data_IF_346374939333
#
_entry.id   IF_346374939333
#
_cell.length_a   1.000
_cell.length_b   1.000
_cell.length_c   1.000
_cell.angle_alpha   90.00
_cell.angle_beta   90.00
_cell.angle_gamma   90.00
#
_symmetry.space_group_name_H-M   'P 1'
#
loop_
_entity.id
_entity.type
_entity.pdbx_description
1 polymer ?
#
# COMPACT_ATOMS: atom_id res chain seq x y z
N UNK A 1 -8.51 -17.03 -24.54
CA UNK A 1 -8.10 -15.73 -25.22
C UNK A 1 -7.34 -15.20 -24.41
N UNK A 2 -5.64 -15.89 -24.62
CA UNK A 2 -5.05 -14.85 -25.77
C UNK A 2 -4.81 -13.41 -24.65
N UNK A 3 -3.44 -13.27 -23.99
CA UNK A 3 -2.80 -12.38 -23.49
C UNK A 3 -2.87 -11.04 -24.29
N UNK A 4 -3.06 -10.09 -23.77
CA UNK A 4 -3.20 -8.93 -24.31
C UNK A 4 -1.97 -8.24 -24.29
N UNK A 5 -0.81 -7.91 -25.05
CA UNK A 5 0.76 -7.47 -25.10
C UNK A 5 0.28 -6.07 -25.63
N UNK A 6 0.80 -5.36 -24.81
CA UNK A 6 0.54 -3.44 -25.52
C UNK A 6 2.14 -3.33 -25.27
N UNK A 7 3.16 -3.32 -26.24
CA UNK A 7 4.16 -2.45 -26.29
C UNK A 7 3.73 -1.07 -26.72
N UNK A 8 3.76 0.12 -26.43
CA UNK A 8 4.36 1.42 -27.05
C UNK A 8 5.26 2.59 -26.40
N UNK A 9 6.18 2.75 -27.27
CA UNK A 9 7.26 3.70 -26.60
C UNK A 9 6.60 5.19 -26.01
N UNK A 10 6.92 6.02 -25.32
CA UNK A 10 6.90 7.17 -24.86
C UNK A 10 7.70 8.05 -26.06
N UNK A 11 7.25 8.36 -26.97
CA UNK A 11 8.41 9.56 -27.60
C UNK A 11 8.46 11.09 -26.89
N UNK A 12 9.44 11.27 -26.41
CA UNK A 12 9.92 12.58 -26.03
C UNK A 12 9.01 13.70 -26.51
N UNK A 13 8.21 14.57 -26.13
CA UNK A 13 7.29 16.17 -26.22
C UNK A 13 8.55 16.78 -26.43
N UNK A 14 8.90 17.60 -27.66
CA UNK A 14 9.43 18.96 -27.95
C UNK A 14 8.78 19.92 -28.31
N UNK A 15 8.64 21.25 -27.05
CA UNK A 15 7.86 22.32 -27.42
C UNK A 15 8.66 23.18 -28.17
N UNK A 16 8.65 23.56 -29.51
CA UNK A 16 8.53 24.48 -30.21
C UNK A 16 8.30 25.80 -29.03
N UNK A 17 8.73 26.77 -29.34
CA UNK A 17 8.18 28.15 -29.35
C UNK A 17 8.92 28.43 -27.65
N UNK A 18 9.71 29.39 -27.71
CA UNK A 18 10.87 30.20 -26.65
C UNK A 18 9.76 31.17 -25.87
N UNK A 19 9.14 30.47 -25.18
CA UNK A 19 9.04 31.42 -24.16
C UNK A 19 8.81 30.82 -22.32
N UNK A 20 10.15 31.78 -21.59
CA UNK A 20 10.30 30.79 -20.36
C UNK A 20 9.00 30.68 -20.13
N UNK A 21 8.31 29.87 -19.89
CA UNK A 21 7.58 29.08 -18.85
C UNK A 21 8.19 29.13 -17.55
N UNK A 22 8.56 30.15 -16.36
CA UNK A 22 8.37 29.99 -15.08
C UNK A 22 7.94 28.66 -14.49
N UNK A 23 9.07 27.51 -14.92
CA UNK A 23 8.45 26.12 -14.03
C UNK A 23 7.14 26.83 -12.63
N UNK A 24 6.42 25.54 -12.87
CA UNK A 24 5.29 25.73 -11.57
C UNK A 24 6.13 25.12 -10.31
N UNK A 25 6.83 26.22 -9.19
CA UNK A 25 7.18 26.10 -8.08
C UNK A 25 5.87 25.18 -7.14
N UNK A 26 4.93 25.89 -8.03
CA UNK A 26 3.42 24.99 -6.54
C UNK A 26 2.95 23.52 -6.57
N UNK A 27 3.73 23.11 -7.99
CA UNK A 27 3.97 21.30 -8.50
C UNK A 27 4.82 20.52 -7.48
N UNK A 28 5.84 21.30 -7.57
CA UNK A 28 6.91 20.39 -6.68
C UNK A 28 6.95 20.50 -5.38
N UNK A 29 6.05 21.62 -4.84
CA UNK A 29 5.67 21.82 -3.33
C UNK A 29 4.14 20.83 -3.09
N UNK A 30 4.05 20.93 -3.58
CA UNK A 30 2.32 20.16 -3.60
C UNK A 30 2.96 18.45 -3.42
N UNK A 31 3.84 17.92 -4.11
CA UNK A 31 3.98 16.35 -4.45
C UNK A 31 5.13 16.22 -2.82
N UNK A 32 6.46 17.40 -2.54
CA UNK A 32 6.87 16.96 -1.57
C UNK A 32 5.95 17.06 0.04
N UNK A 33 4.94 17.94 -0.33
CA UNK A 33 3.63 17.71 1.03
C UNK A 33 2.86 16.81 1.14
N UNK A 34 2.77 15.48 -0.58
CA UNK A 34 1.93 14.37 0.02
C UNK A 34 3.20 13.71 0.34
N UNK A 35 4.23 13.36 -0.27
CA UNK A 35 5.24 12.51 0.31
C UNK A 35 5.83 13.10 1.74
N UNK A 36 5.83 14.27 2.23
CA UNK A 36 5.87 14.38 3.82
C UNK A 36 4.71 13.63 4.73
N UNK A 37 3.54 14.00 3.98
CA UNK A 37 2.49 13.67 4.57
C UNK A 37 2.33 12.03 4.73
N UNK A 38 3.18 11.08 3.94
CA UNK A 38 3.45 9.85 3.88
C UNK A 38 4.45 9.33 4.90
N UNK A 39 5.53 10.19 4.78
CA UNK A 39 6.49 9.54 5.63
C UNK A 39 6.85 10.29 6.92
N UNK A 40 5.86 11.40 7.09
CA UNK A 40 5.90 11.67 8.90
C UNK A 40 4.78 11.70 9.81
N UNK A 41 3.78 11.35 8.78
CA UNK A 41 2.67 10.79 9.34
C UNK A 41 1.84 9.20 9.18
N UNK A 42 1.47 9.05 8.04
CA UNK A 42 0.93 7.62 7.66
C UNK A 42 1.93 6.44 8.08
N UNK A 43 2.95 6.51 7.71
CA UNK A 43 4.14 5.47 7.83
C UNK A 43 4.46 5.15 9.37
N UNK A 44 4.98 6.01 9.77
CA UNK A 44 4.54 5.76 11.63
C UNK A 44 3.57 5.27 12.18
N UNK A 45 2.19 5.48 11.36
CA UNK A 45 1.06 4.94 12.10
C UNK A 45 0.95 3.15 11.37
N UNK A 46 1.52 3.15 10.32
CA UNK A 46 1.47 2.17 9.81
C UNK A 46 2.14 0.86 10.52
N UNK A 47 3.71 1.13 10.73
CA UNK A 47 4.18 0.45 11.56
C UNK A 47 3.66 0.44 13.09
N UNK A 48 3.45 1.24 13.81
CA UNK A 48 2.96 1.31 15.24
C UNK A 48 1.82 -0.17 15.10
N UNK A 49 1.27 -0.17 14.13
CA UNK A 49 -0.42 -0.71 14.08
C UNK A 49 0.28 -2.20 13.62
N UNK A 50 1.38 -2.69 13.11
CA UNK A 50 1.65 -3.56 12.34
C UNK A 50 2.13 -4.19 13.69
N UNK A 51 3.15 -3.70 14.42
CA UNK A 51 3.49 -4.01 15.99
C UNK A 51 2.86 -4.00 17.11
N UNK A 52 2.07 -3.67 17.04
CA UNK A 52 0.82 -3.95 18.29
C UNK A 52 0.16 -5.23 17.84
N UNK A 53 -0.31 -5.56 16.34
CA UNK A 53 -1.06 -6.41 16.04
C UNK A 53 -0.29 -7.76 16.10
N UNK A 54 1.21 -7.55 15.64
CA UNK A 54 1.90 -9.48 15.65
C UNK A 54 2.19 -9.72 17.69
N UNK A 55 2.04 -8.62 18.50
CA UNK A 55 2.06 -9.01 19.70
C UNK A 55 1.30 -9.06 20.34
N UNK A 56 0.22 -9.55 19.53
CA UNK A 56 -1.26 -10.01 20.00
C UNK A 56 -1.68 -11.34 20.41
N UNK A 57 -1.64 -11.94 21.32
CA UNK A 57 -1.70 -13.11 21.93
C UNK A 57 -2.33 -14.37 20.55
N UNK A 58 -3.55 -13.46 20.27
CA UNK A 58 -4.14 -14.35 19.46
C UNK A 58 -3.73 -14.17 17.84
N UNK A 59 -2.42 -13.86 17.47
CA UNK A 59 -2.22 -13.19 16.15
C UNK A 59 -1.82 -14.14 15.12
N UNK A 60 -1.58 -15.37 15.76
CA UNK A 60 -1.46 -16.57 14.73
C UNK A 60 -2.80 -17.18 14.09
N UNK A 61 -3.74 -16.80 15.19
CA UNK A 61 -5.34 -16.98 14.78
C UNK A 61 -5.88 -16.21 14.11
N UNK A 62 -5.56 -14.62 13.85
CA UNK A 62 -5.91 -13.87 13.12
C UNK A 62 -5.29 -13.93 12.08
N UNK A 63 -3.79 -14.11 11.46
CA UNK A 63 -3.24 -14.77 10.66
C UNK A 63 -4.03 -15.37 9.56
N UNK A 64 -4.63 -16.52 10.15
CA UNK A 64 -5.62 -17.52 9.73
C UNK A 64 -6.51 -17.08 9.59
N UNK A 65 -7.24 -16.06 9.97
CA UNK A 65 -8.52 -15.52 9.39
C UNK A 65 -8.27 -14.95 8.06
N UNK A 66 -7.21 -14.10 7.98
CA UNK A 66 -6.67 -12.94 6.89
C UNK A 66 -6.24 -14.34 5.63
N UNK A 67 -5.33 -14.85 5.71
CA UNK A 67 -4.58 -15.63 4.49
C UNK A 67 -4.96 -17.25 4.86
N UNK A 68 -5.54 -17.78 5.39
CA UNK A 68 -5.65 -18.97 5.27
C UNK A 68 -5.10 -20.24 6.08
N UNK A 69 -5.05 -21.58 6.02
CA UNK A 69 -4.72 -22.10 7.23
C UNK A 69 -3.53 -22.83 6.83
N UNK A 70 -2.89 -22.32 5.39
CA UNK A 70 -2.00 -22.92 4.45
C UNK A 70 -0.98 -21.87 4.02
N UNK A 71 -0.87 -21.33 4.45
CA UNK A 71 0.30 -20.24 4.62
C UNK A 71 1.62 -20.66 5.09
N UNK A 72 2.87 -19.94 4.54
CA UNK A 72 4.18 -20.44 4.69
C UNK A 72 4.72 -20.06 6.27
N UNK A 73 4.41 -20.39 7.11
CA UNK A 73 4.67 -19.87 8.78
C UNK A 73 6.06 -19.82 8.91
N UNK A 74 7.34 -20.03 8.36
CA UNK A 74 8.17 -19.93 8.34
C UNK A 74 8.39 -18.33 7.26
N UNK A 75 8.36 -18.15 6.12
CA UNK A 75 8.58 -17.12 5.62
C UNK A 75 7.51 -15.83 6.58
N UNK A 76 6.21 -16.43 6.76
CA UNK A 76 5.53 -15.13 7.59
C UNK A 76 6.16 -14.63 8.68
N UNK A 77 6.94 -15.74 9.75
CA UNK A 77 7.82 -15.09 11.02
C UNK A 77 9.19 -14.63 10.58
N UNK A 78 9.39 -14.32 9.40
CA UNK A 78 10.71 -13.62 8.75
C UNK A 78 10.38 -12.24 8.35
N UNK A 79 9.07 -12.31 8.12
CA UNK A 79 8.40 -10.76 7.24
C UNK A 79 7.77 -10.01 8.88
N UNK A 80 7.46 -10.73 9.88
CA UNK A 80 6.62 -10.21 10.65
C UNK A 80 7.88 -9.77 11.77
N UNK A 81 8.82 -10.51 11.51
CA UNK A 81 10.26 -10.04 12.54
C UNK A 81 10.51 -8.55 11.98
N UNK A 82 10.75 -8.17 10.64
CA UNK A 82 10.94 -6.81 10.34
C UNK A 82 10.15 -5.78 10.43
N UNK A 83 8.71 -6.03 10.81
CA UNK A 83 8.15 -4.93 11.56
C UNK A 83 8.30 -4.88 13.10
N UNK A 84 9.30 -5.38 13.63
CA UNK A 84 10.03 -4.80 14.92
C UNK A 84 11.10 -3.77 15.03
N UNK A 85 11.60 -3.50 13.10
CA UNK A 85 12.97 -2.97 13.24
C UNK A 85 12.15 -1.73 12.32
N UNK A 86 12.19 -0.69 12.86
CA UNK A 86 11.95 0.47 11.89
C UNK A 86 13.35 1.03 11.16
N UNK A 87 14.74 0.41 11.14
CA UNK A 87 15.05 0.68 9.91
C UNK A 87 15.42 -0.06 8.83
N UNK A 88 14.34 -1.26 8.68
CA UNK A 88 14.41 -2.37 7.95
C UNK A 88 13.06 -1.56 7.03
N UNK A 89 13.15 -1.48 6.18
CA UNK A 89 12.27 -1.31 4.93
C UNK A 89 11.34 -2.61 4.93
N UNK A 90 10.19 -2.42 5.62
CA UNK A 90 9.63 -3.75 5.80
C UNK A 90 8.12 -3.54 4.52
N UNK A 91 8.37 -2.41 3.73
CA UNK A 91 7.11 -2.04 3.10
C UNK A 91 7.50 -2.49 1.93
N UNK A 92 6.91 -2.83 0.48
CA UNK A 92 7.02 -2.39 -0.69
C UNK A 92 7.27 -1.17 -1.38
N UNK A 93 7.77 -1.00 -2.42
CA UNK A 93 7.66 0.46 -2.96
C UNK A 93 6.61 0.86 -2.67
N UNK A 94 6.44 1.95 -2.37
CA UNK A 94 4.67 3.41 -2.61
C UNK A 94 5.22 4.08 -3.55
N UNK A 95 4.29 4.47 -4.43
CA UNK A 95 3.90 4.92 -5.31
C UNK A 95 2.52 6.15 -5.07
N UNK A 96 2.55 7.38 -5.24
CA UNK A 96 1.60 8.51 -5.64
C UNK A 96 1.07 8.24 -7.07
N UNK A 97 0.08 8.08 -7.46
CA UNK A 97 -0.39 8.03 -9.08
C UNK A 97 -1.79 8.82 -8.75
N UNK A 98 -2.50 9.03 -10.02
CA UNK A 98 -3.53 9.50 -10.27
C UNK A 98 -4.96 8.53 -9.79
N UNK A 99 -5.79 9.32 -9.51
CA UNK A 99 -6.87 7.91 -9.12
C UNK A 99 -7.32 6.91 -10.25
N UNK A 100 -7.30 7.59 -11.79
CA UNK A 100 -7.71 7.23 -12.44
C UNK A 100 -6.57 5.80 -13.28
N UNK A 101 -5.12 5.63 -12.84
CA UNK A 101 -4.48 5.16 -13.00
C UNK A 101 -4.57 3.99 -12.33
N UNK A 102 -5.39 3.73 -11.55
CA UNK A 102 -5.90 2.69 -10.29
C UNK A 102 -7.15 2.28 -10.59
N UNK A 103 -8.17 2.78 -11.62
CA UNK A 103 -9.36 2.45 -11.89
C UNK A 103 -10.26 2.77 -10.90
N UNK A 104 -10.33 4.07 -10.16
CA UNK A 104 -10.67 4.90 -9.00
C UNK A 104 -10.68 4.11 -7.42
N UNK A 105 -9.79 3.34 -7.58
CA UNK A 105 -9.34 3.04 -6.74
C UNK A 105 -8.55 4.09 -5.20
N UNK A 106 -8.85 4.03 -4.21
CA UNK A 106 -7.93 4.71 -3.06
C UNK A 106 -6.13 4.30 -3.08
N UNK A 107 -6.34 3.02 -3.03
CA UNK A 107 -5.12 2.39 -3.37
C UNK A 107 -5.02 1.03 -4.00
N UNK A 108 -3.90 1.21 -4.30
CA UNK A 108 -3.35 -0.83 -5.09
C UNK A 108 -2.69 -1.02 -5.02
N UNK A 109 -2.28 -2.57 -5.10
CA UNK A 109 -1.06 -3.80 -4.94
C UNK A 109 -1.15 -4.27 -6.24
N UNK A 110 -0.04 -3.94 -6.89
CA UNK A 110 0.45 -4.20 -8.26
C UNK A 110 1.74 -5.72 -8.04
N UNK A 111 1.24 -6.87 -7.75
CA UNK A 111 1.73 -8.45 -7.80
C UNK A 111 2.99 -8.27 -8.50
N UNK A 112 3.27 -7.66 -10.15
CA UNK A 112 4.31 -7.60 -11.27
C UNK A 112 5.26 -7.02 -10.61
N UNK A 113 5.48 -5.94 -10.03
CA UNK A 113 6.03 -4.86 -9.93
C UNK A 113 6.71 -4.73 -8.14
N UNK A 114 5.77 -5.79 -6.86
CA UNK A 114 5.53 -5.26 -5.64
C UNK A 114 5.73 -4.34 -5.18
N UNK A 115 4.81 -3.56 -5.69
CA UNK A 115 4.61 -1.98 -5.63
C UNK A 115 2.95 -1.32 -5.05
N UNK A 116 3.17 -0.82 -4.11
CA UNK A 116 1.97 -0.14 -3.55
C UNK A 116 1.75 1.51 -4.24
N UNK A 117 0.07 1.52 -5.24
CA UNK A 117 -0.14 2.53 -5.25
C UNK A 117 -0.97 3.09 -4.85
N UNK A 118 -1.23 4.25 -4.63
CA UNK A 118 -2.19 5.51 -3.30
C UNK A 118 -2.63 6.71 -4.70
N UNK A 119 -3.99 6.80 -4.61
CA UNK A 119 -4.47 7.84 -5.14
C UNK A 119 -3.67 9.34 -5.04
N UNK A 120 -3.58 9.95 -5.44
CA UNK A 120 -2.78 11.58 -5.33
C UNK A 120 -4.34 12.22 -4.09
N UNK A 121 -5.58 11.71 -5.25
CA UNK A 121 -6.77 12.77 -4.93
C UNK A 121 -6.73 12.31 -3.20
N UNK A 122 -6.88 11.04 -3.34
CA UNK A 122 -7.42 10.38 -2.07
C UNK A 122 -6.29 11.07 -0.88
N UNK A 123 -5.12 10.93 -0.97
CA UNK A 123 -4.01 11.51 -0.07
C UNK A 123 -3.88 12.79 0.19
N UNK A 124 -4.56 13.57 -1.14
CA UNK A 124 -4.63 14.76 -0.86
C UNK A 124 -6.16 15.09 0.21
N UNK A 125 -6.85 14.72 -0.01
CA UNK A 125 -8.52 14.72 0.30
C UNK A 125 -8.09 14.28 2.26
N UNK A 126 -7.45 13.52 2.36
CA UNK A 126 -6.93 12.89 3.57
C UNK A 126 -5.60 13.49 4.60
N UNK A 127 -5.22 14.84 3.83
CA UNK A 127 -3.90 14.99 4.76
C UNK A 127 -4.21 15.35 6.13
N UNK A 128 -5.51 15.81 6.80
CA UNK A 128 -5.88 15.73 8.18
C UNK A 128 -6.48 14.82 8.58
N UNK A 129 -6.36 13.67 7.75
CA UNK A 129 -6.55 12.19 8.23
C UNK A 129 -5.75 11.40 8.12
N UNK A 130 -5.01 11.17 8.59
CA UNK A 130 -3.40 10.05 8.61
C UNK A 130 -3.83 9.04 8.19
N UNK A 131 -5.04 8.48 9.53
CA UNK A 131 -5.48 7.49 10.01
C UNK A 131 -6.09 6.47 9.12
N UNK A 132 -6.64 7.59 8.08
CA UNK A 132 -7.61 6.99 6.63
C UNK A 132 -6.41 6.71 5.99
N UNK A 133 -5.13 7.28 5.44
CA UNK A 133 -4.20 6.94 4.80
C UNK A 133 -3.71 5.15 5.13
N UNK A 134 -3.22 5.60 6.37
CA UNK A 134 -2.56 4.29 6.69
C UNK A 134 -3.26 2.80 6.72
N UNK A 135 -4.72 3.17 7.40
CA UNK A 135 -5.69 2.11 6.96
C UNK A 135 -5.30 1.63 5.42
N UNK A 136 -5.60 2.78 4.25
CA UNK A 136 -5.43 1.88 2.64
C UNK A 136 -4.00 1.42 2.47
N UNK A 137 -3.01 1.67 3.60
CA UNK A 137 -1.85 1.29 3.27
C UNK A 137 -1.65 -0.21 3.77
N UNK A 138 -2.24 -0.52 5.05
CA UNK A 138 -2.45 -1.94 6.05
C UNK A 138 -2.87 -2.77 4.53
N UNK A 139 -4.10 -2.55 4.32
CA UNK A 139 -4.62 -3.14 3.17
C UNK A 139 -3.90 -3.56 2.36
N UNK A 140 -3.73 -2.63 1.42
CA UNK A 140 -2.24 -3.39 0.28
C UNK A 140 -1.27 -3.76 0.92
N UNK A 141 -0.84 -3.47 1.47
CA UNK A 141 -0.01 -4.29 2.26
C UNK A 141 0.21 -5.79 2.18
N UNK A 142 -1.34 -6.11 2.96
CA UNK A 142 -1.82 -7.32 3.17
C UNK A 142 -1.93 -8.22 1.80
N UNK A 143 -2.20 -7.64 1.05
CA UNK A 143 -1.86 -8.46 -0.55
C UNK A 143 -0.48 -8.61 -0.88
N UNK A 144 0.37 -7.44 -0.88
CA UNK A 144 1.98 -8.01 -0.77
C UNK A 144 2.09 -9.39 0.36
N UNK A 145 1.84 -9.34 1.12
CA UNK A 145 2.15 -10.04 2.65
C UNK A 145 1.52 -11.57 1.98
N UNK A 146 0.29 -11.45 1.18
CA UNK A 146 -0.10 -12.86 1.00
C UNK A 146 0.58 -13.22 0.19
N UNK A 147 1.05 -12.75 -1.01
CA UNK A 147 1.84 -13.05 -2.34
C UNK A 147 3.16 -13.68 -1.92
N UNK A 148 3.58 -13.30 -1.01
CA UNK A 148 4.58 -13.71 -0.37
C UNK A 148 4.55 -14.72 0.42
N UNK A 149 3.98 -15.10 1.04
CA UNK A 149 3.89 -16.06 2.42
C UNK A 149 2.66 -17.39 1.52
N UNK A 150 1.56 -17.05 0.32
CA UNK A 150 1.11 -18.16 -0.09
C UNK A 150 1.54 -18.24 -1.56
N UNK A 151 1.03 -19.39 -2.26
CA UNK A 151 1.33 -20.12 -3.68
C UNK A 151 0.51 -19.62 -4.37
N UNK A 152 -1.09 -19.30 -3.59
CA UNK A 152 -2.14 -19.47 -4.37
C UNK A 152 -2.52 -18.14 -3.40
N UNK A 153 -3.19 -16.82 -4.07
CA UNK A 153 -3.76 -16.08 -3.69
C UNK A 153 -4.91 -16.86 -2.79
N UNK A 154 -4.50 -15.75 -1.36
CA UNK A 154 -6.09 -16.30 -0.51
C UNK A 154 -7.49 -15.99 -1.18
N UNK A 155 -8.73 -17.06 -0.63
CA UNK A 155 -9.93 -16.65 -1.41
C UNK A 155 -10.58 -15.40 -0.48
N UNK A 156 -10.83 -14.08 -1.19
CA UNK A 156 -11.89 -13.86 -0.80
C UNK A 156 -11.15 -11.98 -1.09
N UNK A 157 -10.91 -10.84 0.11
CA UNK A 157 -10.09 -9.73 -0.26
C UNK A 157 -9.66 -9.74 1.29
N UNK A 158 -8.61 -10.58 1.22
CA UNK A 158 -7.47 -10.50 2.61
C UNK A 158 -7.44 -9.52 2.91
N UNK A 159 -6.85 -8.47 1.81
CA UNK A 159 -6.45 -6.78 2.38
C UNK A 159 -7.37 -6.25 3.16
N UNK A 160 -8.75 -6.37 3.24
CA UNK A 160 -9.88 -5.83 4.07
C UNK A 160 -9.67 -6.49 4.83
N UNK A 161 -9.64 -7.76 5.38
CA UNK A 161 -10.32 -8.77 6.35
C UNK A 161 -8.79 -8.62 7.16
N UNK A 162 -7.35 -8.35 6.85
CA UNK A 162 -6.39 -7.96 7.37
C UNK A 162 -6.03 -6.87 8.08
N UNK A 163 -6.39 -5.64 6.98
CA UNK A 163 -6.90 -4.52 7.49
C UNK A 163 -7.76 -4.40 9.01
N UNK A 164 -8.64 -4.97 8.86
CA UNK A 164 -10.24 -5.11 9.65
C UNK A 164 -8.88 -5.66 11.15
N UNK A 165 -8.32 -6.81 11.07
CA UNK A 165 -7.75 -7.17 12.17
C UNK A 165 -7.22 -6.24 12.81
N UNK A 166 -6.26 -5.61 11.99
CA UNK A 166 -4.90 -4.81 12.35
C UNK A 166 -5.75 -3.48 13.21
N UNK A 167 -6.31 -2.68 12.49
CA UNK A 167 -6.89 -1.98 13.48
C UNK A 167 -8.31 -2.28 14.21
N UNK A 168 -8.02 -3.17 14.81
CA UNK A 168 -9.37 -3.75 16.11
C UNK A 168 -10.84 -2.99 15.53
N UNK A 169 -10.69 -2.89 14.16
CA UNK A 169 -12.31 -2.78 13.90
C UNK A 169 -13.13 -4.04 13.86
N UNK A 170 -13.96 -4.10 14.39
CA UNK A 170 -15.32 -5.32 14.91
C UNK A 170 -15.07 -6.31 13.21
N UNK A 171 -14.78 -7.18 12.97
CA UNK A 171 -15.80 -7.92 11.93
C UNK A 171 -17.24 -7.82 12.36
N UNK A 172 -17.55 -6.97 12.16
CA UNK A 172 -19.18 -7.01 11.39
C UNK A 172 -19.51 -8.10 10.68
N UNK A 173 -20.27 -9.33 11.28
CA UNK A 173 -20.49 -10.67 10.50
C UNK A 173 -21.17 -9.37 9.35
N UNK A 174 -20.76 -10.36 8.15
CA UNK A 174 -21.33 -9.99 6.79
C UNK A 174 -22.46 -11.15 6.42
#
# INVERSE_FOLDING_TARGET
MEGIFFKEEVSPFVSGDGHFAVGDDSNSNFYSNLLDTLADNALPIVQDLLQNFSSQADFKEQMKLAFGDSYDVSKAEILVSAWQDESLGFLPEIKIVSEEEINGANGAFAGETETIYLAEEFVEDNVGDVEAIASVIVEEFAHYFDGEINSLDAPGDEGEIFANLVLDKLLDEQ
#
